data_IF_822417417511
#
_entry.id   IF_822417417511
#
_cell.length_a   1.000
_cell.length_b   1.000
_cell.length_c   1.000
_cell.angle_alpha   90.00
_cell.angle_beta   90.00
_cell.angle_gamma   90.00
#
_symmetry.space_group_name_H-M   'P 1'
#
loop_
_entity.id
_entity.type
_entity.pdbx_description
1 polymer ?
#
# COMPACT_ATOMS: atom_id res chain seq x y z
N UNK A 1 0.63 13.75 -3.01
CA UNK A 1 0.37 13.68 -1.46
C UNK A 1 0.93 12.54 -1.16
N UNK A 2 1.64 12.22 0.00
CA UNK A 2 2.34 11.31 0.81
C UNK A 2 1.70 10.12 1.82
N UNK A 3 1.25 9.64 1.47
CA UNK A 3 0.74 8.44 2.46
C UNK A 3 1.82 6.93 2.93
N UNK A 4 1.63 6.40 3.49
CA UNK A 4 2.51 5.85 3.94
C UNK A 4 4.24 5.57 3.45
N UNK A 5 4.94 5.88 4.65
CA UNK A 5 6.54 6.06 4.63
C UNK A 5 7.10 5.35 6.27
N UNK A 6 8.29 5.12 5.64
CA UNK A 6 9.19 4.20 6.79
C UNK A 6 9.09 5.36 7.82
N UNK A 7 8.47 6.41 8.44
CA UNK A 7 8.29 7.52 9.53
C UNK A 7 6.89 7.14 10.07
N UNK A 8 5.50 6.17 9.53
CA UNK A 8 4.88 6.47 10.20
C UNK A 8 4.19 5.06 9.42
N UNK A 9 5.19 3.41 9.73
CA UNK A 9 4.61 2.60 9.12
C UNK A 9 5.70 1.32 9.75
N UNK A 10 5.55 0.53 11.03
CA UNK A 10 6.37 -0.75 11.27
C UNK A 10 5.91 -1.96 10.70
N UNK A 11 6.80 -2.82 10.31
CA UNK A 11 6.98 -4.51 10.32
C UNK A 11 7.37 -5.05 11.74
N UNK A 12 6.39 -5.81 12.65
CA UNK A 12 6.70 -6.35 13.73
C UNK A 12 6.87 -7.63 13.67
N UNK A 13 7.83 -8.08 14.28
CA UNK A 13 8.06 -9.36 14.57
C UNK A 13 6.38 -10.41 15.24
N UNK A 14 6.33 -11.62 15.16
CA UNK A 14 5.55 -12.37 15.61
C UNK A 14 5.37 -12.57 17.31
N UNK A 15 3.98 -12.51 17.60
CA UNK A 15 3.93 -12.08 19.14
C UNK A 15 3.99 -10.73 19.69
N UNK A 16 4.38 -9.99 18.91
CA UNK A 16 3.69 -8.57 19.31
C UNK A 16 2.28 -8.20 19.55
N UNK A 17 2.05 -7.24 20.39
CA UNK A 17 0.87 -6.57 20.78
C UNK A 17 0.45 -5.03 20.09
N UNK A 18 -0.60 -5.01 19.07
CA UNK A 18 -0.78 -3.59 19.06
C UNK A 18 -2.19 -3.41 19.58
N UNK A 19 -1.84 -2.28 20.36
CA UNK A 19 -2.84 -1.67 21.33
C UNK A 19 -4.02 -0.56 20.71
N UNK A 20 -4.62 -0.98 19.06
CA UNK A 20 -4.95 -0.40 18.29
C UNK A 20 -4.71 1.11 18.26
N UNK A 21 -3.41 1.47 17.97
CA UNK A 21 -2.60 2.59 18.04
C UNK A 21 -2.12 2.24 16.96
N UNK A 22 -2.21 1.63 16.02
CA UNK A 22 -1.40 1.62 14.29
C UNK A 22 -2.76 0.66 13.67
N UNK A 23 -3.01 0.92 13.03
CA UNK A 23 -3.55 -0.16 11.83
C UNK A 23 -2.72 -1.15 11.40
N UNK A 24 -3.52 -2.59 11.96
CA UNK A 24 -2.43 -3.87 11.24
C UNK A 24 -2.98 -3.92 9.84
N UNK A 25 -2.44 -3.74 8.51
CA UNK A 25 -2.30 -3.91 7.59
C UNK A 25 -2.26 -5.07 7.01
N UNK A 26 -1.92 -5.72 7.47
CA UNK A 26 -1.53 -7.15 6.70
C UNK A 26 -0.78 -7.87 8.08
N UNK A 27 -0.90 -9.37 8.04
CA UNK A 27 -0.42 -10.39 8.31
C UNK A 27 -0.35 -11.41 7.46
N UNK A 28 1.68 -11.87 7.51
CA UNK A 28 1.28 -13.27 6.81
C UNK A 28 2.53 -14.04 7.46
N UNK A 29 3.11 -15.48 7.25
CA UNK A 29 3.50 -16.31 7.98
C UNK A 29 5.39 -15.88 7.52
N UNK A 30 5.60 -15.66 6.40
CA UNK A 30 6.38 -15.41 6.50
C UNK A 30 7.50 -13.17 6.32
N UNK A 31 8.83 -13.24 6.76
CA UNK A 31 9.36 -11.80 6.13
C UNK A 31 8.66 -11.41 5.02
N UNK A 32 8.92 -12.00 3.88
CA UNK A 32 9.01 -12.09 2.74
C UNK A 32 8.00 -11.79 2.01
N UNK A 33 6.44 -12.12 2.63
CA UNK A 33 5.21 -11.94 2.22
C UNK A 33 5.16 -10.40 2.94
N UNK A 34 5.10 -10.00 4.19
CA UNK A 34 5.18 -8.89 4.65
C UNK A 34 5.62 -8.08 3.91
N UNK A 35 6.80 -8.47 3.34
CA UNK A 35 7.47 -7.36 2.55
C UNK A 35 7.20 -6.79 1.00
N UNK A 36 6.35 -8.04 0.27
CA UNK A 36 5.69 -7.83 -0.68
C UNK A 36 4.38 -7.35 -0.39
N UNK A 37 3.89 -7.41 0.54
CA UNK A 37 2.44 -7.25 0.64
C UNK A 37 3.07 -4.99 1.07
N UNK A 38 3.96 -5.12 1.79
CA UNK A 38 4.27 -3.91 1.81
C UNK A 38 4.81 -2.95 0.99
N UNK A 39 5.26 -3.76 -0.56
CA UNK A 39 5.87 -3.07 -1.43
C UNK A 39 4.32 -2.81 -2.37
N UNK A 40 3.64 -3.73 -2.39
CA UNK A 40 2.13 -3.28 -2.68
C UNK A 40 1.27 -1.90 -2.13
N UNK A 41 1.32 -1.71 -0.85
CA UNK A 41 0.91 -0.38 -0.07
C UNK A 41 1.55 0.55 -0.37
N UNK A 42 2.45 0.41 -1.02
CA UNK A 42 3.77 1.57 -1.18
C UNK A 42 3.80 2.13 -2.64
N UNK A 43 3.51 1.28 -3.52
CA UNK A 43 2.84 1.85 -4.94
C UNK A 43 1.81 3.25 -4.96
N UNK A 44 2.23 3.59 -5.91
CA UNK A 44 1.45 5.11 -6.20
C UNK A 44 -0.15 4.48 -6.30
N UNK A 45 -0.26 3.30 -7.81
CA UNK A 45 -1.80 2.85 -7.78
C UNK A 45 -2.12 2.28 -6.15
N UNK A 46 -1.65 1.76 -5.61
CA UNK A 46 -2.80 1.45 -4.68
C UNK A 46 -2.78 2.59 -3.39
N UNK A 47 -1.75 3.66 -3.13
CA UNK A 47 -1.96 4.47 -2.50
C UNK A 47 -3.06 5.75 -3.24
N UNK A 48 -3.31 5.05 -4.05
CA UNK A 48 -4.19 6.43 -4.87
C UNK A 48 -5.76 5.88 -4.99
N UNK A 49 -5.29 4.60 -5.31
CA UNK A 49 -7.19 4.14 -4.79
C UNK A 49 -7.47 3.95 -3.72
N UNK A 50 -6.74 4.44 -2.70
CA UNK A 50 -6.94 4.58 -1.29
C UNK A 50 -7.36 6.05 -0.96
N UNK A 51 -6.52 7.10 -1.62
CA UNK A 51 -6.83 8.76 -1.57
C UNK A 51 -8.62 8.74 -1.76
N UNK A 52 -8.99 7.55 -2.79
CA UNK A 52 -10.15 7.85 -2.93
C UNK A 52 -11.02 7.91 -2.24
N UNK A 53 -10.99 7.50 -0.84
CA UNK A 53 -11.97 6.78 0.21
C UNK A 53 -11.48 7.69 1.15
N UNK A 54 -10.00 8.35 1.96
CA UNK A 54 -9.65 9.05 2.32
C UNK A 54 -10.19 11.00 2.70
N UNK A 55 -10.67 11.36 3.54
CA UNK A 55 -11.02 12.57 3.91
C UNK A 55 -10.22 13.21 4.78
N UNK A 56 -9.52 12.28 5.75
CA UNK A 56 -8.79 13.12 6.47
C UNK A 56 -7.80 12.42 7.25
N UNK A 57 -6.61 12.81 7.89
CA UNK A 57 -5.44 11.87 8.49
C UNK A 57 -5.92 10.70 9.10
N UNK A 58 -7.13 10.28 9.64
CA UNK A 58 -7.37 8.73 10.16
C UNK A 58 -7.70 8.18 9.08
N UNK A 59 -6.83 7.28 8.99
CA UNK A 59 -7.03 5.98 8.10
C UNK A 59 -7.78 4.61 8.71
N UNK A 60 -9.01 4.17 8.85
CA UNK A 60 -9.39 3.46 9.72
C UNK A 60 -10.25 1.58 8.09
N UNK A 61 -9.99 0.92 8.40
CA UNK A 61 -10.36 -0.30 7.20
C UNK A 61 -11.46 0.40 6.74
N UNK A 62 -12.27 0.81 6.33
CA UNK A 62 -12.91 0.76 5.60
C UNK A 62 -12.45 2.03 4.13
N UNK A 63 -11.62 2.39 4.24
CA UNK A 63 -10.75 3.55 3.72
C UNK A 63 -10.36 2.23 2.34
N UNK A 64 -9.81 1.43 3.08
CA UNK A 64 -9.32 0.75 1.87
C UNK A 64 -10.07 0.21 0.86
N UNK A 65 -11.61 0.14 0.88
CA UNK A 65 -12.53 -0.30 0.11
C UNK A 65 -12.65 -0.32 -1.64
N UNK A 66 -11.38 0.41 -1.84
CA UNK A 66 -11.62 0.66 -3.64
C UNK A 66 -9.87 0.12 -3.54
N UNK A 67 -9.23 0.02 -2.66
CA UNK A 67 -7.83 -0.72 -3.07
C UNK A 67 -8.31 -2.35 -2.79
N UNK A 68 -7.96 -3.25 -3.90
CA UNK A 68 -8.27 -4.77 -4.29
C UNK A 68 -7.19 -5.37 -2.91
N UNK A 69 -7.46 -5.95 -2.60
CA UNK A 69 -6.66 -7.39 -2.24
C UNK A 69 -6.24 -8.35 -3.23
N UNK A 70 -4.35 -8.68 -3.54
CA UNK A 70 -4.20 -9.58 -4.57
C UNK A 70 -4.59 -11.17 -3.96
N UNK A 71 -4.17 -11.14 -2.92
CA UNK A 71 -4.68 -12.55 -2.13
C UNK A 71 -3.21 -13.20 -1.76
N UNK A 72 -2.22 -13.03 -2.96
CA UNK A 72 -0.73 -13.75 -2.91
C UNK A 72 0.24 -12.52 -2.87
N UNK A 73 1.28 -12.60 -1.77
CA UNK A 73 2.46 -11.34 -1.61
C UNK A 73 3.50 -12.71 -2.06
N UNK A 74 3.90 -13.39 -3.15
CA UNK A 74 5.05 -13.96 -3.51
C UNK A 74 6.38 -13.38 -4.20
N UNK A 75 5.99 -12.00 -4.08
CA UNK A 75 7.58 -11.36 -5.02
C UNK A 75 6.88 -9.44 -4.64
N UNK A 76 8.02 -8.93 -4.98
CA UNK A 76 7.90 -7.53 -4.53
C UNK A 76 6.84 -6.94 -5.79
N UNK A 77 5.74 -6.31 -5.37
CA UNK A 77 5.09 -5.45 -6.60
C UNK A 77 5.54 -4.58 -6.71
N UNK A 78 5.36 -4.21 -8.26
CA UNK A 78 5.74 -2.83 -8.76
C UNK A 78 4.74 -2.06 -9.52
N UNK A 79 4.44 -0.56 -9.27
CA UNK A 79 3.96 0.19 -10.57
C UNK A 79 3.32 -0.03 -11.28
N UNK A 80 4.27 -0.87 -12.42
CA UNK A 80 4.24 -1.25 -13.66
C UNK A 80 3.38 -2.47 -13.74
N UNK A 81 3.55 -3.53 -12.97
CA UNK A 81 2.61 -4.00 -12.96
C UNK A 81 1.47 -4.11 -12.55
N UNK A 82 1.01 -3.38 -11.62
CA UNK A 82 0.08 -3.15 -11.57
C UNK A 82 -0.82 -1.87 -12.39
N UNK A 83 0.14 -1.33 -13.05
CA UNK A 83 -0.45 -0.67 -14.57
C UNK A 83 -1.33 -1.58 -15.12
N UNK A 84 -0.38 -2.77 -15.48
CA UNK A 84 -1.21 -4.01 -16.78
C UNK A 84 -1.86 -5.03 -15.97
N UNK A 85 -1.75 -4.85 -14.95
CA UNK A 85 -2.60 -5.73 -13.92
C UNK A 85 -4.43 -5.25 -14.12
N UNK A 86 -4.16 -4.07 -13.87
CA UNK A 86 -5.99 -3.30 -14.00
C UNK A 86 -5.49 -2.77 -15.42
N UNK A 87 -4.95 -2.95 -16.06
CA UNK A 87 -5.26 -1.99 -17.33
C UNK A 87 -5.11 -0.79 -17.84
N UNK A 88 -4.79 -0.28 -16.72
CA UNK A 88 -4.14 1.33 -16.97
C UNK A 88 -3.61 1.35 -18.09
N UNK A 89 -3.97 2.37 -18.48
CA UNK A 89 -3.34 3.84 -20.06
C UNK A 89 -2.16 4.67 -19.26
N UNK A 90 -1.74 5.44 -20.16
CA UNK A 90 -0.85 6.25 -20.34
C UNK A 90 -1.12 7.66 -19.40
N UNK A 91 -2.60 7.86 -19.94
CA UNK A 91 -3.07 8.52 -19.23
C UNK A 91 -3.62 8.70 -18.17
N UNK A 92 -4.42 7.34 -17.58
CA UNK A 92 -4.63 6.96 -16.37
C UNK A 92 -3.42 7.46 -15.20
N UNK A 93 -2.08 6.83 -15.72
CA UNK A 93 -1.01 6.84 -14.80
C UNK A 93 -0.29 8.13 -14.57
N UNK A 94 -0.67 8.98 -15.96
CA UNK A 94 -0.19 10.18 -15.59
C UNK A 94 -0.91 11.07 -14.48
N UNK A 95 -2.26 10.78 -14.36
CA UNK A 95 -2.93 11.48 -13.66
C UNK A 95 -2.68 10.13 -12.43
N UNK A 96 -2.61 9.50 -11.82
CA UNK A 96 -1.82 8.64 -10.45
C UNK A 96 -0.52 9.32 -10.30
N UNK A 97 0.01 9.33 -10.75
CA UNK A 97 1.39 9.79 -10.76
C UNK A 97 1.36 11.76 -10.33
N UNK A 98 0.53 12.51 -11.26
CA UNK A 98 0.58 13.74 -10.53
C UNK A 98 -0.43 14.02 -9.13
N UNK A 99 -0.90 12.57 -8.80
CA UNK A 99 -1.47 12.99 -7.16
C UNK A 99 -0.89 12.11 -6.66
N UNK A 100 0.02 11.07 -6.69
CA UNK A 100 0.71 10.71 -5.66
C UNK A 100 2.67 10.61 -5.15
N UNK A 101 2.96 11.44 -4.47
CA UNK A 101 4.47 11.53 -4.48
C UNK A 101 4.62 10.22 -4.30
N UNK A 102 6.33 9.89 -4.84
CA UNK A 102 7.25 9.09 -4.33
C UNK A 102 7.28 8.90 -2.81
N UNK A 103 7.48 7.41 -2.77
CA UNK A 103 7.99 7.36 -1.46
C UNK A 103 9.19 6.71 -1.23
N UNK A 104 9.77 6.66 0.13
CA UNK A 104 10.82 5.54 0.36
C UNK A 104 11.10 4.51 -0.23
N UNK A 105 12.30 4.27 -0.84
CA UNK A 105 12.39 3.05 -1.63
C UNK A 105 11.97 1.49 -0.63
N UNK A 106 11.29 0.69 -1.21
CA UNK A 106 11.18 -0.29 -0.69
C UNK A 106 12.31 -1.44 -0.85
N UNK A 107 13.44 -1.37 -0.18
CA UNK A 107 14.73 -2.04 -0.18
C UNK A 107 14.21 -3.68 0.48
#
# INVERSE_FOLDING_TARGET
MKFYANQNTAIVPPGECCTESFLVAYAGETEEEVLNFRSYLFSKVARFLLLQAVASQDITKRRFLFVPDLGVYDHRISDEELVQLFGLSDIDWQYIDSHISETDEVK
#
